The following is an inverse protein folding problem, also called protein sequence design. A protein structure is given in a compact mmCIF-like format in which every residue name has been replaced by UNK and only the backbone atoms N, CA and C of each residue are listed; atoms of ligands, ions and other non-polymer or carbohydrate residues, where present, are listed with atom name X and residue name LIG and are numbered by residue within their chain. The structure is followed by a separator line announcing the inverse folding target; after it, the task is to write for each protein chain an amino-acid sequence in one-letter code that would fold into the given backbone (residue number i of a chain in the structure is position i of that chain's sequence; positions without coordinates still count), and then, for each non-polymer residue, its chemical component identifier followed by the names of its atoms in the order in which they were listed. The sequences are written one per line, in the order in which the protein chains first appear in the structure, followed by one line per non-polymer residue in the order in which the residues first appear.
data_IF_528544854048
#
_entry.id   IF_528544854048
#
_cell.length_a   1.000
_cell.length_b   1.000
_cell.length_c   1.000
_cell.angle_alpha   90.00
_cell.angle_beta   90.00
_cell.angle_gamma   90.00
#
_symmetry.space_group_name_H-M   'P 1'
#
loop_
_entity.id
_entity.type
_entity.pdbx_description
1 polymer ?
#
# COMPACT_ATOMS: atom_id res chain seq x y z
N UNK A 1 0.06 13.70 -2.50
CA UNK A 1 1.06 12.47 -1.83
C UNK A 1 2.73 12.72 -2.22
N UNK A 2 3.50 12.02 -1.80
CA UNK A 2 4.93 12.24 -2.41
C UNK A 2 5.04 10.64 -2.00
N UNK A 3 5.56 9.90 -2.91
CA UNK A 3 6.11 8.50 -2.86
C UNK A 3 7.62 8.36 -1.86
N UNK A 4 7.90 10.06 -1.53
CA UNK A 4 9.22 9.89 -0.16
C UNK A 4 8.65 9.45 0.99
N UNK A 5 7.13 9.42 1.36
CA UNK A 5 6.68 8.84 2.55
C UNK A 5 6.13 7.87 2.63
N UNK A 6 6.61 6.69 1.57
CA UNK A 6 5.86 5.68 1.71
C UNK A 6 6.62 4.57 2.55
N UNK A 7 8.31 4.73 3.03
CA UNK A 7 8.94 4.27 3.55
C UNK A 7 8.18 4.14 5.40
N UNK A 8 7.70 5.66 5.73
CA UNK A 8 6.77 5.71 7.12
C UNK A 8 5.55 4.89 6.73
N UNK A 9 4.82 4.73 6.07
CA UNK A 9 3.77 3.45 5.75
C UNK A 9 4.30 2.09 6.28
N UNK A 10 5.45 1.95 5.19
CA UNK A 10 6.02 0.82 5.62
C UNK A 10 6.76 -0.02 6.80
N UNK A 11 7.09 1.31 7.24
CA UNK A 11 7.47 1.29 9.00
C UNK A 11 6.37 1.19 9.97
N UNK A 12 5.52 1.95 9.71
CA UNK A 12 4.49 1.29 10.53
C UNK A 12 3.58 0.65 10.26
N UNK A 13 2.38 0.48 11.17
CA UNK A 13 1.25 -0.63 10.98
C UNK A 13 0.51 -0.67 9.84
N UNK A 14 0.58 -1.87 8.72
CA UNK A 14 0.78 -2.20 7.26
C UNK A 14 0.04 -3.86 7.51
N UNK A 15 -0.89 -3.91 6.16
CA UNK A 15 -0.73 -4.99 5.72
C UNK A 15 -0.72 -5.35 4.47
N UNK A 16 0.20 -6.20 4.04
CA UNK A 16 0.50 -6.60 2.53
C UNK A 16 0.08 -7.59 1.79
N UNK A 17 -1.06 -7.47 0.45
CA UNK A 17 -1.25 -8.84 0.03
C UNK A 17 -0.59 -8.42 -1.17
N UNK A 18 -0.41 -10.31 -2.00
CA UNK A 18 0.08 -9.85 -3.79
C UNK A 18 -1.72 -9.51 -4.71
N UNK A 19 -1.23 -8.60 -5.96
CA UNK A 19 -1.99 -8.13 -6.34
C UNK A 19 -2.23 -9.09 -7.34
N UNK A 20 -2.60 -10.16 -7.32
CA UNK A 20 -2.71 -11.24 -8.32
C UNK A 20 -4.28 -11.28 -9.34
N UNK A 21 -5.13 -9.71 -8.85
CA UNK A 21 -5.76 -9.28 -10.17
C UNK A 21 -6.15 -9.72 -11.37
N UNK A 22 -4.64 -9.69 -11.71
CA UNK A 22 -4.10 -9.31 -13.61
C UNK A 22 -2.82 -10.27 -13.55
N UNK A 23 -2.75 -10.45 -14.89
CA UNK A 23 -0.70 -10.82 -15.04
C UNK A 23 -0.23 -9.08 -15.60
N UNK A 24 0.35 -8.79 -14.82
CA UNK A 24 1.28 -8.00 -15.20
C UNK A 24 2.26 -8.14 -15.72
N UNK A 25 3.01 -8.88 -15.95
CA UNK A 25 4.48 -9.84 -16.35
C UNK A 25 5.52 -9.44 -15.38
N UNK A 26 4.79 -8.72 -14.03
CA UNK A 26 6.01 -8.47 -12.77
C UNK A 26 4.96 -8.60 -11.73
N UNK A 27 5.72 -9.29 -10.57
CA UNK A 27 5.16 -9.33 -9.29
C UNK A 27 4.60 -8.15 -8.62
N UNK A 28 3.16 -7.40 -8.25
CA UNK A 28 2.65 -6.83 -7.68
C UNK A 28 2.29 -6.78 -6.04
N UNK A 29 2.20 -5.30 -5.39
CA UNK A 29 1.84 -5.95 -4.06
C UNK A 29 1.10 -4.57 -4.16
N UNK A 30 -0.40 -4.64 -2.87
CA UNK A 30 -0.78 -3.76 -2.50
C UNK A 30 -0.60 -3.58 -0.67
N UNK A 31 -0.05 -2.67 -0.47
CA UNK A 31 0.13 -2.53 0.90
C UNK A 31 -0.93 -1.35 0.97
N UNK A 32 -1.92 -1.49 2.17
CA UNK A 32 -2.97 -0.53 3.11
C UNK A 32 -2.17 -0.60 4.76
N UNK A 33 -2.04 0.83 4.70
CA UNK A 33 -1.10 1.54 5.81
C UNK A 33 -1.80 2.94 6.35
N UNK A 34 -1.34 3.42 7.15
CA UNK A 34 -1.48 4.73 7.66
C UNK A 34 -0.28 5.85 7.66
N UNK A 35 -0.66 6.79 6.90
CA UNK A 35 0.30 8.33 7.13
C UNK A 35 -0.44 9.48 7.58
N UNK A 36 0.07 10.22 9.08
CA UNK A 36 -0.60 11.41 9.19
C UNK A 36 -1.95 11.06 9.28
N UNK A 37 -2.32 9.86 10.03
CA UNK A 37 -3.49 9.79 10.93
C UNK A 37 -4.56 9.36 9.54
N UNK A 38 -4.55 9.13 8.45
CA UNK A 38 -4.74 8.42 7.03
C UNK A 38 -4.59 7.50 6.78
N UNK A 39 -5.66 6.86 6.00
CA UNK A 39 -5.83 5.25 5.64
C UNK A 39 -4.81 5.81 4.26
N UNK A 40 -3.76 5.27 3.73
CA UNK A 40 -3.21 4.95 2.50
C UNK A 40 -3.34 3.62 1.83
N UNK A 41 -2.77 3.50 0.54
CA UNK A 41 -2.97 2.90 0.01
C UNK A 41 -1.69 2.91 -1.09
N UNK A 42 -0.97 1.85 -1.17
CA UNK A 42 0.42 1.74 -1.83
C UNK A 42 0.32 0.66 -2.69
N UNK A 43 0.96 0.36 -3.87
CA UNK A 43 0.90 -0.54 -5.41
C UNK A 43 2.57 -0.19 -5.56
N UNK A 44 3.34 -1.68 -5.47
CA UNK A 44 4.83 -1.73 -5.69
C UNK A 44 4.74 -2.75 -6.14
N UNK A 45 6.21 -2.81 -6.74
CA UNK A 45 6.84 -4.03 -7.06
C UNK A 45 8.14 -4.21 -6.55
N UNK A 46 8.77 -5.73 -6.56
CA UNK A 46 10.42 -5.83 -5.83
C UNK A 46 11.04 -5.29 -7.04
N UNK A 47 11.75 -5.12 -6.94
CA UNK A 47 13.37 -4.51 -7.53
C UNK A 47 14.19 -4.90 -7.37
N UNK A 48 15.16 -6.26 -7.04
CA UNK A 48 16.38 -6.59 -6.18
C UNK A 48 15.63 -6.58 -4.90
N UNK A 49 16.63 -5.45 -4.39
CA UNK A 49 16.16 -5.44 -2.53
C UNK A 49 15.64 -4.09 -2.16
N UNK A 50 15.35 -3.48 -3.40
CA UNK A 50 14.22 -2.43 -3.28
C UNK A 50 13.00 -2.20 -3.47
N UNK A 51 11.91 -1.93 -3.02
CA UNK A 51 10.84 -1.28 -3.60
C UNK A 51 10.22 -0.32 -4.26
N UNK A 52 9.76 -0.48 -6.05
CA UNK A 52 9.80 0.83 -6.74
C UNK A 52 8.23 0.84 -6.47
N UNK A 53 7.80 1.85 -5.71
CA UNK A 53 6.65 2.71 -5.66
C UNK A 53 5.51 2.68 -6.80
N UNK A 54 4.76 2.12 -7.46
CA UNK A 54 3.54 2.33 -8.88
C UNK A 54 2.73 3.43 -8.47
N UNK A 55 2.20 3.26 -7.12
CA UNK A 55 0.95 4.14 -6.32
C UNK A 55 0.95 4.53 -5.41
N UNK A 56 0.65 5.42 -5.09
CA UNK A 56 0.13 5.77 -3.53
C UNK A 56 -1.05 6.96 -3.77
N UNK A 57 -1.85 6.39 -2.66
CA UNK A 57 -3.23 7.38 -2.61
C UNK A 57 -4.26 7.27 -1.20
N UNK A 58 -4.90 8.08 -0.64
CA UNK A 58 -5.76 7.64 0.47
C UNK A 58 -6.74 6.41 -0.13
N UNK A 59 -7.22 6.35 0.73
CA UNK A 59 -8.30 4.71 0.93
C UNK A 59 -9.39 5.78 0.53
N UNK A 60 -10.44 4.94 -0.08
CA UNK A 60 -11.68 6.01 -0.19
C UNK A 60 -12.77 5.24 1.20
N UNK A 61 -13.44 5.78 1.02
CA UNK A 61 -14.35 5.29 2.01
C UNK A 61 -14.36 3.94 2.21
N UNK A 62 -14.88 3.32 0.84
CA UNK A 62 -14.94 2.01 0.98
C UNK A 62 -14.29 1.34 1.44
N UNK A 63 -13.36 1.25 1.48
CA UNK A 63 -12.18 0.92 1.34
C UNK A 63 -11.41 1.12 3.21
N UNK A 64 -11.82 2.38 3.13
CA UNK A 64 -11.13 2.47 4.96
C UNK A 64 -12.57 1.42 5.83
N UNK A 65 -13.78 1.46 5.23
CA UNK A 65 -14.58 0.73 5.39
C UNK A 65 -14.11 -1.03 5.92
N UNK A 66 -13.72 -1.27 4.29
CA UNK A 66 -13.52 -2.77 4.45
C UNK A 66 -12.36 -2.86 5.27
N UNK A 67 -11.09 -1.74 5.42
CA UNK A 67 -9.96 -2.52 5.92
C UNK A 67 -9.64 -1.68 7.58
N UNK A 68 -10.57 -0.83 7.68
CA UNK A 68 -10.87 -0.49 9.50
C UNK A 68 -10.49 -1.40 10.09
N UNK A 69 -11.34 -2.70 9.54
CA UNK A 69 -11.64 -4.05 10.88
C UNK A 69 -9.69 -4.81 11.06
N UNK A 70 -9.35 -4.83 9.93
CA UNK A 70 -7.90 -5.36 9.56
C UNK A 70 -6.76 -4.26 10.15
N UNK A 71 -6.97 -3.09 10.16
CA UNK A 71 -6.14 -2.08 10.66
C UNK A 71 -5.90 -1.65 12.14
N UNK A 72 -7.19 -2.23 12.97
CA UNK A 72 -7.33 -2.16 14.32
C UNK A 72 -7.16 -3.00 15.22
#
# INVERSE_FOLDING_TARGET
MDFAHAGEVFAGVNVTAEDARFDYGEPRFTTVGVLDSRMVILVWTPRGEVRRIISMRKANEREIARFAQAMG
#
